data_IF_021533848730
#
_entry.id   IF_021533848730
#
_cell.length_a   1.000
_cell.length_b   1.000
_cell.length_c   1.000
_cell.angle_alpha   90.00
_cell.angle_beta   90.00
_cell.angle_gamma   90.00
#
_symmetry.space_group_name_H-M   'P 1'
#
loop_
_entity.id
_entity.type
_entity.pdbx_description
1 polymer ?
#
# COMPACT_ATOMS: atom_id res chain seq x y z
N UNK A 1 -3.87 1.01 11.99
CA UNK A 1 -3.27 1.85 10.73
C UNK A 1 -2.60 0.71 10.29
N UNK A 2 -2.80 0.51 8.61
CA UNK A 2 -2.05 -0.16 7.78
C UNK A 2 -0.46 -0.28 7.86
N UNK A 3 -0.16 1.00 8.25
CA UNK A 3 1.34 1.42 9.05
C UNK A 3 1.82 0.90 9.95
N UNK A 4 0.87 0.16 10.79
CA UNK A 4 1.29 -0.31 12.39
C UNK A 4 1.36 -1.81 11.76
N UNK A 5 1.53 -2.33 11.00
CA UNK A 5 1.20 -3.93 10.70
C UNK A 5 2.55 -4.51 10.28
N UNK A 6 3.30 -5.24 11.31
CA UNK A 6 4.50 -5.62 10.75
C UNK A 6 5.78 -5.99 9.45
N UNK A 7 4.16 -6.41 8.60
CA UNK A 7 4.43 -6.55 7.20
C UNK A 7 4.40 -5.45 6.42
N UNK A 8 4.10 -4.38 6.78
CA UNK A 8 3.82 -3.12 6.22
C UNK A 8 5.42 -2.47 6.02
N UNK A 9 5.62 -2.56 4.50
CA UNK A 9 7.15 -2.12 4.19
C UNK A 9 6.97 -0.50 3.92
N UNK A 10 6.28 0.36 4.35
CA UNK A 10 5.76 1.76 4.45
C UNK A 10 5.32 1.92 3.04
N UNK A 11 4.83 2.98 2.77
CA UNK A 11 4.50 4.30 1.42
C UNK A 11 5.45 4.44 0.86
N UNK A 12 5.50 4.88 -1.09
CA UNK A 12 6.37 5.88 -1.48
C UNK A 12 5.03 6.70 -2.33
N UNK A 13 5.46 7.76 -2.49
CA UNK A 13 4.63 8.57 -3.07
C UNK A 13 4.82 9.95 -3.40
N UNK A 14 3.91 11.15 -3.05
CA UNK A 14 4.26 12.03 -3.55
C UNK A 14 4.40 13.29 -4.74
N UNK A 15 4.35 14.22 -5.06
CA UNK A 15 4.10 15.07 -5.89
C UNK A 15 5.43 14.75 -7.00
N UNK A 16 4.91 15.34 -8.14
CA UNK A 16 6.02 15.20 -9.48
C UNK A 16 7.09 15.87 -9.04
N UNK A 17 8.04 15.67 -9.35
CA UNK A 17 9.81 16.05 -8.07
C UNK A 17 9.76 16.38 -7.10
N UNK A 18 8.74 15.61 -6.24
CA UNK A 18 8.77 15.53 -4.97
C UNK A 18 8.53 14.15 -3.83
N UNK A 19 9.01 13.18 -4.68
CA UNK A 19 8.37 12.07 -4.04
C UNK A 19 9.06 11.56 -3.18
N UNK A 20 8.67 10.53 -1.98
CA UNK A 20 8.86 10.38 -0.74
C UNK A 20 8.79 8.99 -0.23
N UNK A 21 9.52 8.74 0.74
CA UNK A 21 9.17 7.25 0.97
C UNK A 21 9.16 7.43 2.82
N UNK A 22 7.92 7.16 2.85
CA UNK A 22 7.27 6.77 4.36
C UNK A 22 7.34 5.77 4.70
N UNK A 23 8.19 5.89 6.35
CA UNK A 23 8.50 4.42 6.99
C UNK A 23 7.22 4.40 8.10
N UNK A 24 6.97 5.05 8.58
CA UNK A 24 5.46 5.11 9.41
C UNK A 24 5.45 6.38 9.25
N UNK A 25 4.44 6.31 10.91
CA UNK A 25 3.65 7.52 11.73
C UNK A 25 4.16 7.95 12.99
N UNK A 26 3.48 9.17 13.63
CA UNK A 26 3.43 9.55 14.74
C UNK A 26 2.33 10.54 14.75
N UNK A 27 1.23 10.16 15.53
CA UNK A 27 0.31 11.44 15.94
C UNK A 27 -0.83 11.35 14.22
N UNK A 28 -0.86 12.53 14.26
CA UNK A 28 -1.51 13.04 12.55
C UNK A 28 -0.91 13.18 11.74
N UNK A 29 0.76 12.56 11.83
CA UNK A 29 2.05 12.99 10.94
C UNK A 29 2.65 11.76 10.77
N UNK A 30 2.75 11.72 9.25
CA UNK A 30 3.89 10.80 8.50
C UNK A 30 5.36 11.09 8.60
N UNK A 31 5.88 9.77 8.83
CA UNK A 31 7.54 10.22 9.35
C UNK A 31 8.43 9.68 8.08
N UNK A 32 8.88 9.84 7.17
CA UNK A 32 9.65 9.83 5.35
C UNK A 32 10.88 10.02 5.40
N UNK A 33 11.75 9.42 4.80
CA UNK A 33 12.78 9.68 3.80
C UNK A 33 13.09 10.40 2.83
N UNK A 34 13.79 11.47 2.42
CA UNK A 34 13.07 12.07 1.06
C UNK A 34 14.53 11.94 0.16
N UNK A 35 14.56 11.58 -1.23
CA UNK A 35 16.29 11.22 -1.65
C UNK A 35 16.29 12.27 -2.34
N UNK A 36 15.91 13.82 -2.30
CA UNK A 36 15.87 14.85 -3.19
C UNK A 36 17.55 15.98 -2.37
N UNK A 37 18.34 14.76 -1.77
CA UNK A 37 19.84 15.56 -1.97
C UNK A 37 20.60 14.55 -2.83
N UNK A 38 21.31 15.59 -3.10
CA UNK A 38 23.11 14.91 -4.09
C UNK A 38 23.60 15.25 -3.73
N UNK A 39 24.28 13.39 -3.58
CA UNK A 39 25.19 13.07 -2.82
C UNK A 39 26.43 12.90 -3.77
N UNK A 40 27.69 13.09 -3.57
CA UNK A 40 28.84 12.26 -4.06
C UNK A 40 28.71 11.16 -4.43
N UNK A 41 29.31 10.30 -5.58
CA UNK A 41 29.34 9.19 -5.83
C UNK A 41 29.45 8.27 -4.88
N UNK A 42 29.45 7.34 -4.48
CA UNK A 42 30.14 5.99 -3.68
C UNK A 42 30.39 4.76 -4.28
N UNK A 43 31.82 4.48 -4.60
CA UNK A 43 32.35 3.09 -5.49
C UNK A 43 31.82 2.09 -4.51
N UNK A 44 30.64 1.13 -4.50
CA UNK A 44 30.08 -0.02 -3.78
C UNK A 44 30.90 -1.31 -4.71
N UNK A 45 32.02 -0.99 -5.46
CA UNK A 45 32.64 -2.49 -5.88
C UNK A 45 33.78 -2.62 -4.89
N UNK A 46 34.47 -1.72 -4.02
CA UNK A 46 35.93 -1.90 -3.15
C UNK A 46 34.62 -2.91 -2.24
N UNK A 47 35.57 -3.82 -1.00
CA UNK A 47 34.88 -4.21 -0.41
C UNK A 47 34.41 -3.59 0.67
N UNK A 48 35.33 -2.66 1.18
CA UNK A 48 35.18 -1.57 2.32
C UNK A 48 34.26 -0.13 1.91
N UNK A 49 33.71 0.08 0.82
CA UNK A 49 33.20 1.45 0.76
C UNK A 49 32.07 1.64 1.90
N UNK A 50 32.30 3.01 2.58
CA UNK A 50 31.64 3.98 3.82
C UNK A 50 29.98 3.76 3.06
N UNK A 51 29.14 3.05 4.00
CA UNK A 51 27.77 2.78 4.28
C UNK A 51 27.31 4.54 4.65
N UNK A 52 27.86 5.55 5.31
CA UNK A 52 27.18 6.69 5.95
C UNK A 52 26.26 7.67 5.12
N UNK A 53 26.56 7.36 3.59
CA UNK A 53 26.04 8.33 2.78
C UNK A 53 24.10 7.10 2.60
N UNK A 54 24.06 6.15 2.95
CA UNK A 54 23.12 5.23 2.51
C UNK A 54 21.77 5.40 3.86
N UNK A 55 22.19 5.83 4.95
CA UNK A 55 21.82 6.18 6.12
C UNK A 55 20.91 7.41 6.44
N UNK A 56 19.94 7.52 6.66
CA UNK A 56 19.03 9.24 6.86
C UNK A 56 19.15 9.10 8.39
N UNK A 57 20.10 9.92 8.81
CA UNK A 57 20.32 10.67 10.23
C UNK A 57 19.41 11.30 10.66
N UNK A 58 18.54 11.79 9.78
CA UNK A 58 17.32 12.48 10.32
C UNK A 58 15.98 12.57 9.38
N UNK A 59 15.24 11.54 10.13
CA UNK A 59 14.11 11.64 9.15
C UNK A 59 12.81 12.82 9.51
N UNK A 60 12.77 12.83 8.48
CA UNK A 60 11.61 14.16 8.25
C UNK A 60 9.86 13.82 8.56
N UNK A 61 9.18 14.84 9.07
CA UNK A 61 7.86 14.36 9.51
C UNK A 61 6.98 15.33 8.28
N UNK A 62 5.70 15.20 8.05
CA UNK A 62 4.68 15.88 7.35
C UNK A 62 3.14 15.22 7.75
N UNK A 63 2.63 16.37 8.12
CA UNK A 63 0.96 16.34 8.68
C UNK A 63 0.22 15.37 7.21
N UNK A 64 -0.55 13.68 7.67
CA UNK A 64 -1.17 13.14 6.71
C UNK A 64 -1.80 14.15 5.47
N UNK A 65 -2.22 15.38 5.75
CA UNK A 65 -3.24 15.89 4.97
C UNK A 65 -2.15 16.64 4.02
N UNK A 66 -0.88 16.63 4.20
CA UNK A 66 -0.20 17.14 2.86
C UNK A 66 0.40 16.23 1.98
N UNK A 67 -0.19 14.99 2.33
CA UNK A 67 0.18 13.69 1.47
C UNK A 67 -0.46 13.87 0.17
N UNK A 68 0.16 13.42 -1.04
CA UNK A 68 -0.12 13.27 -2.21
C UNK A 68 -1.16 12.21 -2.03
N UNK A 69 -2.46 12.20 -2.78
CA UNK A 69 -2.99 11.10 -2.85
C UNK A 69 -2.51 9.92 -3.29
N UNK A 70 -1.97 10.25 -4.50
CA UNK A 70 -1.06 9.46 -5.63
C UNK A 70 -0.26 8.35 -4.49
N UNK A 71 -0.03 7.16 -4.60
CA UNK A 71 0.69 6.60 -3.36
C UNK A 71 0.70 5.11 -4.13
N UNK A 72 2.04 4.52 -3.56
CA UNK A 72 1.82 3.12 -3.31
C UNK A 72 2.01 1.85 -1.93
N UNK A 73 0.94 1.29 -1.48
CA UNK A 73 1.25 1.09 -0.01
C UNK A 73 2.30 -0.51 -0.64
N UNK A 74 3.20 -0.79 0.02
CA UNK A 74 3.84 -1.79 0.17
C UNK A 74 4.04 -2.83 0.87
N UNK A 75 4.03 -4.49 0.96
CA UNK A 75 3.70 -5.38 2.02
C UNK A 75 4.79 -6.57 1.93
N UNK A 76 5.21 -6.72 2.27
CA UNK A 76 6.38 -8.01 2.61
C UNK A 76 5.76 -9.64 3.04
N UNK A 77 6.27 -10.09 2.20
CA UNK A 77 5.67 -11.56 2.51
C UNK A 77 7.15 -12.54 2.59
N UNK A 78 7.59 -13.46 3.36
CA UNK A 78 8.32 -14.16 2.81
C UNK A 78 7.92 -15.50 2.40
N UNK A 79 7.11 -15.95 2.59
CA UNK A 79 6.49 -17.37 2.45
C UNK A 79 5.18 -17.17 1.76
N UNK A 80 4.41 -18.06 1.36
CA UNK A 80 3.05 -17.77 1.10
C UNK A 80 1.86 -18.32 1.87
N UNK A 81 2.93 -18.85 3.36
CA UNK A 81 1.87 -18.93 4.69
C UNK A 81 2.28 -17.57 5.23
N UNK A 82 3.27 -16.78 5.14
CA UNK A 82 3.71 -15.02 5.76
C UNK A 82 2.25 -15.10 4.72
N UNK A 83 1.46 -14.80 3.15
CA UNK A 83 1.18 -14.00 2.40
C UNK A 83 -0.65 -14.41 3.18
N UNK A 84 -1.11 -15.53 3.45
CA UNK A 84 -1.87 -16.15 3.93
C UNK A 84 -2.51 -15.31 5.15
N UNK A 85 -1.61 -15.30 5.90
CA UNK A 85 -1.54 -14.29 7.48
C UNK A 85 -1.40 -13.20 7.08
N UNK A 86 -0.90 -12.09 6.47
CA UNK A 86 -1.13 -10.51 6.04
C UNK A 86 -2.57 -10.77 5.39
N UNK A 87 -3.35 -11.82 4.50
CA UNK A 87 -4.31 -11.17 4.18
C UNK A 87 -5.28 -11.29 4.86
N UNK A 88 -5.00 -11.97 6.22
CA UNK A 88 -6.54 -12.92 6.99
C UNK A 88 -6.55 -11.29 7.68
N UNK A 89 -4.87 -10.87 8.72
CA UNK A 89 -5.03 -9.85 9.25
C UNK A 89 -5.98 -8.01 8.15
N UNK A 90 -5.52 -8.10 7.36
CA UNK A 90 -5.48 -6.97 6.64
C UNK A 90 -7.25 -6.64 5.87
N UNK A 91 -7.93 -8.08 5.86
CA UNK A 91 -9.44 -8.36 5.79
C UNK A 91 -9.66 -7.90 6.97
N UNK A 92 -9.37 -8.35 8.21
CA UNK A 92 -9.95 -7.87 9.57
C UNK A 92 -9.93 -6.27 9.92
N UNK A 93 -8.77 -5.94 9.08
CA UNK A 93 -8.31 -3.97 9.49
C UNK A 93 -8.87 -3.24 8.91
N UNK A 94 -9.22 -3.92 7.44
CA UNK A 94 -9.72 -2.84 6.11
C UNK A 94 -11.49 -3.10 6.08
N UNK A 95 -12.12 -3.46 6.70
CA UNK A 95 -13.42 -3.77 7.17
C UNK A 95 -14.47 -2.63 7.16
N UNK A 96 -14.70 -2.12 6.56
CA UNK A 96 -16.06 -0.94 6.93
C UNK A 96 -16.64 -0.59 8.47
N UNK A 97 -16.13 0.07 8.95
CA UNK A 97 -17.19 0.89 10.25
C UNK A 97 -17.90 1.76 9.60
N UNK A 98 -18.91 2.02 10.89
CA UNK A 98 -19.23 3.31 10.86
C UNK A 98 -19.25 4.65 10.18
N UNK A 99 -17.53 4.68 10.84
CA UNK A 99 -17.01 5.61 10.56
C UNK A 99 -15.88 6.01 9.07
N UNK A 100 -15.67 4.50 9.08
CA UNK A 100 -15.11 4.35 7.56
C UNK A 100 -16.25 3.53 6.50
N UNK A 101 -16.12 4.40 5.33
CA UNK A 101 -17.42 3.65 4.61
C UNK A 101 -16.69 3.16 3.61
N UNK A 102 -15.49 3.24 3.47
CA UNK A 102 -14.61 2.82 2.29
C UNK A 102 -13.30 2.32 2.63
N UNK A 103 -12.78 1.32 2.15
CA UNK A 103 -11.71 0.59 2.64
C UNK A 103 -10.61 1.29 1.26
N UNK A 104 -8.93 1.37 1.58
CA UNK A 104 -8.44 2.06 1.11
C UNK A 104 -8.10 1.04 -0.35
N UNK A 105 -8.25 -0.53 -0.19
CA UNK A 105 -8.00 -1.55 -1.06
C UNK A 105 -9.11 -2.70 -0.44
N UNK A 106 -8.85 -3.41 -1.60
CA UNK A 106 -10.17 -5.08 -1.31
C UNK A 106 -9.14 -6.11 -1.41
N UNK A 107 -9.76 -7.19 -0.58
CA UNK A 107 -8.93 -8.44 -1.64
C UNK A 107 -9.95 -9.62 -2.32
N UNK A 108 -10.02 -9.35 -3.28
CA UNK A 108 -11.04 -10.46 -3.67
C UNK A 108 -10.92 -11.83 -4.58
N UNK A 109 -11.15 -12.83 -4.34
CA UNK A 109 -10.98 -13.82 -5.14
C UNK A 109 -10.91 -14.49 -6.85
N UNK A 110 -10.14 -14.70 -7.24
CA UNK A 110 -9.96 -14.77 -8.69
C UNK A 110 -9.31 -13.81 -9.45
N UNK A 111 -9.66 -13.69 -10.84
CA UNK A 111 -8.75 -12.86 -11.92
C UNK A 111 -9.81 -11.47 -11.97
N UNK A 112 -8.88 -10.17 -12.26
CA UNK A 112 -9.96 -8.74 -12.09
C UNK A 112 -10.74 -9.55 -13.83
N UNK A 113 -10.48 -10.12 -14.62
CA UNK A 113 -11.04 -10.75 -16.14
C UNK A 113 -12.27 -11.52 -15.86
N UNK A 114 -12.51 -11.92 -14.47
CA UNK A 114 -13.62 -12.53 -13.99
C UNK A 114 -14.83 -11.74 -13.64
N UNK A 115 -14.19 -10.54 -13.27
CA UNK A 115 -14.94 -9.36 -12.77
C UNK A 115 -14.92 -8.47 -14.19
N UNK A 116 -16.70 -8.49 -14.51
CA UNK A 116 -16.65 -6.85 -15.62
C UNK A 116 -17.34 -5.63 -15.03
N UNK A 117 -15.69 -5.06 -14.96
CA UNK A 117 -16.18 -3.74 -14.74
C UNK A 117 -16.29 -2.88 -15.48
N UNK A 118 -16.74 -3.01 -17.06
CA UNK A 118 -17.53 -2.50 -17.81
C UNK A 118 -19.09 -2.27 -17.54
N UNK A 119 -19.47 -3.57 -17.28
CA UNK A 119 -20.91 -3.55 -16.61
C UNK A 119 -21.47 -2.85 -15.42
N UNK A 120 -21.90 -1.80 -15.68
CA UNK A 120 -22.54 -1.17 -14.58
C UNK A 120 -22.25 0.14 -13.99
N UNK A 121 -22.04 1.02 -14.75
CA UNK A 121 -21.78 2.66 -14.11
C UNK A 121 -23.37 3.19 -14.46
N UNK A 122 -24.25 2.71 -14.19
CA UNK A 122 -25.71 3.53 -13.97
C UNK A 122 -25.21 4.55 -13.01
N UNK A 123 -25.72 5.57 -13.71
CA UNK A 123 -25.54 6.92 -12.95
C UNK A 123 -26.25 7.04 -11.57
N UNK A 124 -27.29 6.29 -11.81
CA UNK A 124 -28.18 5.91 -10.49
C UNK A 124 -27.79 5.38 -8.83
N UNK A 125 -26.73 4.27 -9.54
CA UNK A 125 -26.29 3.51 -8.12
C UNK A 125 -24.84 3.80 -7.88
N UNK A 126 -24.57 4.81 -6.86
CA UNK A 126 -23.26 5.37 -6.39
C UNK A 126 -22.53 4.08 -5.57
N UNK A 127 -22.83 3.08 -5.73
CA UNK A 127 -22.31 1.80 -4.96
C UNK A 127 -21.11 0.24 -5.36
N UNK A 128 -20.19 0.17 -5.16
CA UNK A 128 -19.66 -0.61 -6.35
C UNK A 128 -20.36 -2.00 -5.97
N UNK A 129 -20.77 -3.04 -7.16
CA UNK A 129 -21.66 -3.81 -7.21
C UNK A 129 -20.98 -5.37 -6.28
N UNK A 130 -20.18 -5.46 -6.00
CA UNK A 130 -19.39 -6.48 -5.29
C UNK A 130 -19.95 -6.09 -3.69
N UNK A 131 -20.11 -5.30 -3.09
CA UNK A 131 -20.51 -4.36 -1.27
C UNK A 131 -21.33 -5.30 -1.48
N UNK A 132 -22.10 -6.14 -2.21
CA UNK A 132 -23.70 -6.30 -1.94
C UNK A 132 -23.68 -7.21 -2.75
N UNK A 133 -23.28 -8.46 -3.60
CA UNK A 133 -23.64 -9.16 -5.00
C UNK A 133 -22.94 -10.50 -4.45
N UNK A 134 -23.65 -11.79 -4.22
CA UNK A 134 -22.79 -12.86 -4.04
C UNK A 134 -22.33 -13.24 -5.34
N UNK A 135 -20.77 -13.74 -5.00
CA UNK A 135 -20.11 -14.19 -7.25
C UNK A 135 -20.84 -15.15 -7.37
N UNK A 136 -20.99 -14.97 -8.80
CA UNK A 136 -20.72 -16.62 -9.63
C UNK A 136 -19.79 -17.47 -9.45
N UNK A 137 -19.88 -18.77 -8.71
CA UNK A 137 -18.39 -19.00 -8.51
C UNK A 137 -17.76 -20.17 -9.59
N UNK A 138 -16.98 -20.05 -10.40
CA UNK A 138 -15.96 -21.04 -11.53
C UNK A 138 -14.83 -21.05 -10.55
N UNK A 139 -14.60 -21.79 -10.25
CA UNK A 139 -13.21 -22.32 -9.38
C UNK A 139 -11.97 -22.70 -10.30
N UNK A 140 -10.99 -22.32 -10.09
CA UNK A 140 -9.49 -22.46 -10.00
C UNK A 140 -9.20 -22.13 -9.17
N UNK A 141 -7.66 -22.69 -8.68
CA UNK A 141 -7.32 -22.79 -7.58
C UNK A 141 -5.98 -21.46 -7.86
N UNK A 142 -5.59 -20.73 -7.58
CA UNK A 142 -4.09 -20.38 -7.07
C UNK A 142 -4.12 -18.60 -7.45
N UNK A 143 -5.08 -18.00 -7.57
CA UNK A 143 -4.45 -16.35 -8.03
C UNK A 143 -5.73 -15.29 -7.56
N UNK A 144 -5.38 -14.14 -6.92
CA UNK A 144 -5.79 -13.01 -6.63
C UNK A 144 -5.66 -11.80 -7.14
N UNK A 145 -6.26 -11.30 -6.99
CA UNK A 145 -6.04 -9.13 -7.57
C UNK A 145 -5.96 -8.13 -6.61
N UNK A 146 -5.03 -7.59 -6.49
CA UNK A 146 -5.53 -6.21 -5.62
C UNK A 146 -5.89 -5.08 -6.39
N UNK A 147 -7.14 -5.11 -5.90
CA UNK A 147 -7.84 -3.52 -6.73
C UNK A 147 -7.71 -2.42 -5.92
#
# INVERSE_FOLDING_TARGET
SVLSLEYCIGIIGGKPKQACYFVGFQDDSLIYMDPHYCQSFVNVSSSDFSLQSFHCPSPKKMPFSKMDPSCTIGFYSRSAEDYERIREELSKLLQPSAKEKYPAFTFMQGHSRDYDLSAGLNPGKREWPFIRDKPRIVTTAGDFVLL
#
